data_IF_873757633914
#
_entry.id   IF_873757633914
#
_cell.length_a   1.000
_cell.length_b   1.000
_cell.length_c   1.000
_cell.angle_alpha   90.00
_cell.angle_beta   90.00
_cell.angle_gamma   90.00
#
_symmetry.space_group_name_H-M   'P 1'
#
loop_
_entity.id
_entity.type
_entity.pdbx_description
1 polymer ?
#
# COMPACT_ATOMS: atom_id res chain seq x y z
N UNK A 1 14.39 -15.20 2.33
CA UNK A 1 15.42 -14.31 3.43
C UNK A 1 14.86 -13.19 4.61
N UNK A 2 15.75 -13.74 5.16
CA UNK A 2 15.27 -12.63 6.29
C UNK A 2 15.65 -10.89 5.98
N UNK A 3 15.15 -10.19 6.69
CA UNK A 3 15.58 -8.76 7.06
C UNK A 3 16.47 -8.23 7.50
N UNK A 4 17.34 -7.47 7.00
CA UNK A 4 18.74 -7.65 7.35
C UNK A 4 18.28 -5.74 8.25
N UNK A 5 18.03 -5.77 9.48
CA UNK A 5 18.13 -4.62 10.25
C UNK A 5 19.70 -4.16 10.50
N UNK A 6 20.14 -4.55 10.21
CA UNK A 6 21.41 -3.53 10.31
C UNK A 6 21.59 -2.65 8.99
N UNK A 7 21.16 -3.24 8.29
CA UNK A 7 21.28 -2.53 6.46
C UNK A 7 20.51 -1.36 6.48
N UNK A 8 18.94 -1.77 6.69
CA UNK A 8 17.76 -1.18 6.41
C UNK A 8 16.40 -0.94 7.41
N UNK A 9 16.30 0.20 7.85
CA UNK A 9 15.40 0.69 8.91
C UNK A 9 13.77 0.75 8.56
N UNK A 10 12.97 0.30 8.77
CA UNK A 10 11.42 0.42 8.56
C UNK A 10 11.08 2.13 9.76
N UNK A 11 9.89 2.73 9.27
CA UNK A 11 9.59 4.03 9.92
C UNK A 11 8.15 4.11 9.05
N UNK A 12 7.35 4.70 10.39
CA UNK A 12 6.15 5.91 9.71
C UNK A 12 6.87 6.97 8.90
N UNK A 13 5.52 6.92 7.91
CA UNK A 13 5.31 7.63 6.79
C UNK A 13 5.18 8.90 7.04
N UNK A 14 5.70 10.22 7.33
CA UNK A 14 5.26 11.52 7.30
C UNK A 14 4.92 12.16 6.33
N UNK A 15 4.26 13.13 6.38
CA UNK A 15 3.39 14.50 5.46
C UNK A 15 5.09 14.37 4.56
N UNK A 16 6.00 14.93 4.95
CA UNK A 16 7.04 14.93 4.13
C UNK A 16 7.67 13.45 3.04
N UNK A 17 7.07 12.41 3.22
CA UNK A 17 7.52 11.56 2.38
C UNK A 17 6.44 11.42 1.05
N UNK A 18 5.67 12.18 0.88
CA UNK A 18 4.16 11.86 0.07
C UNK A 18 4.64 12.27 -1.16
N UNK A 19 5.90 12.32 -1.87
CA UNK A 19 6.31 12.44 -2.81
C UNK A 19 7.03 11.16 -3.50
N UNK A 20 7.71 10.78 -2.36
CA UNK A 20 8.73 9.52 -2.67
C UNK A 20 7.23 8.20 -2.51
N UNK A 21 6.38 8.31 -1.83
CA UNK A 21 5.21 7.25 -2.15
C UNK A 21 4.10 7.58 -3.34
N UNK A 22 4.07 8.79 -3.63
CA UNK A 22 3.89 8.94 -5.32
C UNK A 22 4.62 8.63 -6.35
N UNK A 23 6.38 8.78 -6.39
CA UNK A 23 6.70 8.08 -7.00
C UNK A 23 7.01 6.82 -7.02
N UNK A 24 6.49 5.95 -5.81
CA UNK A 24 6.82 4.53 -5.64
C UNK A 24 5.62 4.21 -6.35
N UNK A 25 4.13 4.70 -5.71
CA UNK A 25 2.98 3.81 -7.07
C UNK A 25 2.81 4.12 -8.37
N UNK A 26 3.71 5.35 -8.84
CA UNK A 26 3.88 5.24 -10.15
C UNK A 26 4.72 3.98 -10.77
N UNK A 27 5.81 3.98 -9.80
CA UNK A 27 6.55 3.00 -10.49
C UNK A 27 6.14 1.85 -10.29
N UNK A 28 5.33 1.38 -9.66
CA UNK A 28 4.68 -0.17 -9.39
C UNK A 28 3.82 -0.20 -10.30
N UNK A 29 2.63 0.89 -10.79
CA UNK A 29 2.09 0.76 -11.89
C UNK A 29 2.41 0.05 -13.14
N UNK A 30 3.46 1.03 -13.22
CA UNK A 30 4.51 0.66 -14.70
C UNK A 30 5.45 -0.94 -14.45
N UNK A 31 5.71 -0.95 -13.05
CA UNK A 31 6.57 -2.19 -13.08
C UNK A 31 5.59 -3.56 -13.59
N UNK A 32 4.42 -3.20 -12.86
CA UNK A 32 3.37 -4.50 -13.11
C UNK A 32 2.78 -4.44 -14.92
N UNK A 33 3.37 -3.29 -15.50
CA UNK A 33 2.86 -3.63 -17.30
C UNK A 33 1.50 -2.62 -17.58
N UNK A 34 1.09 -2.15 -16.34
CA UNK A 34 -0.65 -1.55 -16.30
C UNK A 34 -0.46 0.16 -16.28
N UNK A 35 1.05 0.60 -16.61
CA UNK A 35 0.72 1.92 -16.90
C UNK A 35 1.35 1.91 -17.95
N UNK A 36 1.17 3.20 -18.94
CA UNK A 36 2.28 3.17 -20.17
C UNK A 36 2.93 4.37 -19.72
N UNK A 37 4.44 4.10 -20.10
CA UNK A 37 5.57 5.07 -19.68
C UNK A 37 5.11 6.98 -19.36
N UNK A 38 3.96 7.31 -20.73
CA UNK A 38 3.89 8.67 -20.86
C UNK A 38 2.71 9.11 -19.80
N UNK A 39 2.30 8.05 -18.76
CA UNK A 39 1.59 8.76 -18.08
C UNK A 39 2.03 8.17 -16.37
N UNK A 40 3.19 7.89 -16.44
CA UNK A 40 3.87 7.58 -14.86
C UNK A 40 3.85 9.16 -14.61
N UNK A 41 5.03 9.87 -14.87
CA UNK A 41 5.12 11.36 -14.40
C UNK A 41 3.72 12.05 -14.00
N UNK A 42 2.44 11.98 -15.25
CA UNK A 42 0.74 12.81 -14.51
C UNK A 42 0.27 11.44 -13.41
N UNK A 43 0.42 10.05 -13.47
CA UNK A 43 -0.10 9.51 -11.84
C UNK A 43 0.73 9.49 -10.90
N UNK A 44 1.83 10.41 -11.15
CA UNK A 44 2.76 10.41 -9.34
C UNK A 44 1.88 12.08 -9.28
N UNK A 45 2.10 12.95 -9.97
CA UNK A 45 1.24 14.31 -9.90
C UNK A 45 -0.16 14.10 -9.36
N UNK A 46 -0.92 13.05 -9.70
CA UNK A 46 -2.22 13.17 -9.67
C UNK A 46 -2.37 12.40 -8.12
N UNK A 47 -1.20 11.36 -7.95
CA UNK A 47 -1.21 10.64 -6.72
C UNK A 47 -0.93 11.43 -5.33
N UNK A 48 0.31 12.12 -5.95
CA UNK A 48 0.74 13.61 -5.00
C UNK A 48 -0.55 14.38 -4.39
N UNK A 49 -1.49 14.62 -4.62
CA UNK A 49 -2.17 15.62 -4.63
C UNK A 49 -3.33 14.57 -3.16
N UNK A 50 -3.53 13.58 -4.14
CA UNK A 50 -4.36 12.82 -3.31
C UNK A 50 -3.81 12.21 -1.80
N UNK A 51 -2.56 12.16 -1.60
CA UNK A 51 -2.04 11.75 -0.96
C UNK A 51 -1.59 12.49 0.15
N UNK A 52 -1.38 13.62 -0.09
CA UNK A 52 -1.27 15.42 0.79
C UNK A 52 -2.33 14.95 1.69
N UNK A 53 -3.98 15.14 0.89
CA UNK A 53 -4.96 14.99 1.91
C UNK A 53 -4.81 13.71 3.01
N UNK A 54 -4.71 12.70 1.96
CA UNK A 54 -4.80 11.33 2.58
C UNK A 54 -4.44 11.09 3.86
N UNK A 55 -2.80 11.51 3.98
CA UNK A 55 -2.16 11.53 5.16
C UNK A 55 -2.07 13.06 6.29
N UNK A 56 -2.34 13.61 5.53
CA UNK A 56 -2.74 15.10 6.57
C UNK A 56 -3.76 14.53 7.23
N UNK A 57 -5.27 13.81 6.78
CA UNK A 57 -6.26 13.70 7.66
C UNK A 57 -6.26 12.15 8.61
N UNK A 58 -5.38 11.66 8.65
CA UNK A 58 -4.91 10.03 8.45
C UNK A 58 -5.66 8.97 8.21
N UNK A 59 -6.19 9.51 6.88
CA UNK A 59 -6.61 8.18 6.33
C UNK A 59 -5.63 7.49 5.52
N UNK A 60 -4.93 8.13 5.15
CA UNK A 60 -3.55 7.26 4.70
C UNK A 60 -2.67 7.06 5.60
N UNK A 61 -2.01 5.80 5.92
CA UNK A 61 -0.88 5.44 6.64
C UNK A 61 -0.02 4.60 6.13
N UNK A 62 1.39 4.99 6.28
CA UNK A 62 2.43 4.82 5.49
C UNK A 62 3.43 4.21 6.48
N UNK A 63 4.15 2.98 6.13
CA UNK A 63 5.41 2.52 6.50
C UNK A 63 6.37 2.40 5.11
N UNK A 64 7.60 2.73 5.11
CA UNK A 64 9.11 2.76 4.39
C UNK A 64 10.45 2.71 5.00
N UNK A 65 10.66 1.72 3.68
CA UNK A 65 12.28 1.56 4.20
C UNK A 65 13.61 2.10 3.90
N UNK A 66 14.36 2.59 4.73
CA UNK A 66 15.24 3.46 4.35
C UNK A 66 16.68 2.64 4.27
N UNK A 67 17.45 3.19 3.49
CA UNK A 67 18.80 2.78 3.44
C UNK A 67 20.08 3.32 2.97
N UNK A 68 20.93 3.86 3.49
CA UNK A 68 21.92 4.63 2.83
C UNK A 68 21.08 6.46 2.62
N UNK A 69 20.16 6.83 3.76
CA UNK A 69 19.57 8.16 3.50
C UNK A 69 18.53 8.13 2.43
N UNK A 70 18.22 6.66 1.86
CA UNK A 70 16.99 6.57 0.97
C UNK A 70 15.88 5.74 1.06
N UNK A 71 14.72 5.91 0.57
CA UNK A 71 13.91 5.29 0.68
C UNK A 71 13.56 4.33 -0.58
N UNK A 72 13.70 3.22 -0.39
CA UNK A 72 14.09 2.11 -1.06
C UNK A 72 12.64 1.12 -1.24
N UNK A 73 11.88 1.18 -0.20
CA UNK A 73 10.34 0.19 -0.38
C UNK A 73 9.22 1.22 0.31
N UNK A 74 8.20 0.77 0.37
CA UNK A 74 7.03 0.82 1.60
C UNK A 74 5.81 0.33 1.12
N UNK A 75 4.72 0.50 2.00
CA UNK A 75 3.68 -0.21 2.12
C UNK A 75 2.56 0.78 2.80
N UNK A 76 1.27 1.07 2.09
CA UNK A 76 0.30 2.15 2.90
C UNK A 76 -0.92 1.18 3.12
N UNK A 77 -1.56 1.90 4.06
CA UNK A 77 -3.11 1.80 4.06
C UNK A 77 -4.34 2.63 4.35
N UNK A 78 -5.24 2.51 3.22
CA UNK A 78 -6.28 3.06 3.67
C UNK A 78 -7.18 2.87 4.85
N UNK A 79 -7.47 3.53 5.87
CA UNK A 79 -8.37 3.40 7.38
C UNK A 79 -9.76 3.94 6.47
N UNK A 80 -10.98 2.93 6.72
CA UNK A 80 -12.05 3.15 6.45
C UNK A 80 -13.06 2.38 7.29
N UNK A 81 -14.12 3.52 7.82
CA UNK A 81 -15.45 2.82 8.50
C UNK A 81 -15.79 1.91 8.04
N UNK A 82 -15.88 0.62 8.69
CA UNK A 82 -17.16 -0.11 8.35
C UNK A 82 -17.98 -0.02 9.06
N UNK A 83 -19.49 -0.53 8.52
CA UNK A 83 -20.21 -0.63 9.22
C UNK A 83 -20.76 -1.73 9.95
N UNK A 84 -21.93 -1.81 10.96
CA UNK A 84 -22.35 -2.99 11.51
C UNK A 84 -22.46 -4.24 10.92
N UNK A 85 -21.89 -5.58 10.91
CA UNK A 85 -22.49 -6.43 10.30
C UNK A 85 -22.25 -8.00 11.58
N UNK A 86 -23.12 -8.72 10.77
CA UNK A 86 -22.52 -10.08 11.60
C UNK A 86 -21.06 -10.39 11.75
N UNK A 87 -20.78 -10.70 13.60
CA UNK A 87 -19.65 -10.53 13.92
C UNK A 87 -19.21 -9.65 14.92
N UNK A 88 -19.27 -8.08 13.83
CA UNK A 88 -19.02 -6.85 14.38
C UNK A 88 -20.21 -5.84 14.13
N UNK A 89 -21.04 -6.04 15.66
CA UNK A 89 -22.13 -5.27 15.61
C UNK A 89 -21.81 -3.93 15.57
N UNK A 90 -20.95 -3.73 15.99
CA UNK A 90 -20.63 -2.06 16.67
C UNK A 90 -19.85 -1.32 15.41
N UNK A 91 -20.00 -2.51 14.41
CA UNK A 91 -19.22 -1.37 13.38
C UNK A 91 -17.79 -1.74 13.65
N UNK A 92 -16.71 -0.41 12.94
CA UNK A 92 -15.40 -0.79 13.15
C UNK A 92 -14.43 -0.27 11.93
N UNK A 93 -13.11 -0.57 12.16
CA UNK A 93 -12.56 -0.03 10.98
C UNK A 93 -11.81 -0.97 10.03
N UNK A 94 -11.72 -0.55 8.87
CA UNK A 94 -11.36 -1.21 8.33
C UNK A 94 -9.89 -1.12 7.05
N UNK A 95 -9.29 -1.67 6.66
CA UNK A 95 -7.93 -1.27 6.58
C UNK A 95 -7.77 -2.10 5.12
N UNK A 96 -7.63 -1.28 4.18
CA UNK A 96 -7.15 -1.40 2.54
C UNK A 96 -5.54 -1.03 2.24
N UNK A 97 -5.19 -2.55 1.77
CA UNK A 97 -3.13 -2.39 1.64
C UNK A 97 -3.46 -1.88 0.03
N UNK A 98 -2.50 -1.09 0.11
CA UNK A 98 -2.31 -0.59 -1.01
C UNK A 98 -0.57 0.11 -1.10
N UNK A 99 -0.09 0.40 -2.56
CA UNK A 99 1.27 1.06 -2.51
C UNK A 99 2.24 -0.01 -1.76
N UNK A 100 2.09 -1.53 -1.99
CA UNK A 100 3.32 -2.08 -1.37
C UNK A 100 4.68 -2.61 -2.87
N UNK A 101 5.48 -1.82 -2.97
CA UNK A 101 6.28 -1.74 -3.80
C UNK A 101 8.09 -1.49 -2.76
N UNK A 102 8.76 -1.81 -4.16
CA UNK A 102 10.40 -2.49 -3.59
C UNK A 102 10.98 -2.14 -4.66
N UNK A 103 12.07 -1.39 -4.55
CA UNK A 103 12.82 -0.71 -5.58
C UNK A 103 13.50 -1.78 -6.17
N UNK A 104 13.98 -1.95 -7.17
CA UNK A 104 14.48 -3.18 -8.25
C UNK A 104 15.65 -3.92 -7.55
N UNK A 105 16.71 -2.98 -7.25
CA UNK A 105 17.85 -2.92 -6.58
C UNK A 105 17.44 -3.68 -5.54
N UNK A 106 16.76 -3.63 -4.55
CA UNK A 106 16.13 -3.89 -3.30
C UNK A 106 15.47 -5.04 -3.13
N UNK A 107 15.09 -5.84 -4.12
CA UNK A 107 13.86 -6.80 -4.13
C UNK A 107 14.85 -7.46 -4.04
N UNK A 108 13.88 -9.01 -2.94
CA UNK A 108 14.49 -10.31 -2.67
C UNK A 108 14.98 -10.47 -1.78
N UNK A 109 14.96 -9.27 -0.66
CA UNK A 109 15.17 -9.26 0.44
C UNK A 109 15.00 -9.01 1.78
N UNK A 110 13.13 -9.49 1.56
CA UNK A 110 12.51 -9.79 2.43
C UNK A 110 12.01 -8.01 3.03
N UNK A 111 11.61 -7.23 2.27
CA UNK A 111 11.87 -5.98 3.01
C UNK A 111 10.00 -5.50 2.36
N UNK A 112 8.97 -6.41 1.80
CA UNK A 112 7.78 -6.62 1.45
C UNK A 112 7.33 -7.21 2.75
N UNK A 113 7.71 -8.21 3.27
CA UNK A 113 7.36 -9.05 3.84
C UNK A 113 7.64 -8.02 5.14
N UNK A 114 8.73 -7.53 5.67
CA UNK A 114 8.79 -7.03 7.25
C UNK A 114 7.57 -5.25 6.98
N UNK A 115 7.53 -5.03 5.80
CA UNK A 115 7.01 -3.90 5.38
C UNK A 115 5.20 -4.34 6.03
N UNK A 116 4.73 -5.44 5.57
CA UNK A 116 3.32 -5.96 5.56
C UNK A 116 3.31 -6.69 7.37
N UNK A 117 4.39 -7.15 7.79
CA UNK A 117 4.46 -7.10 9.01
C UNK A 117 4.25 -6.24 10.01
N UNK A 118 4.98 -5.15 10.06
CA UNK A 118 4.74 -3.68 10.73
C UNK A 118 3.43 -3.37 10.77
N UNK A 119 2.70 -3.13 9.18
CA UNK A 119 0.98 -3.32 8.57
C UNK A 119 0.53 -3.56 9.67
N UNK A 120 0.73 -5.17 9.20
CA UNK A 120 -0.07 -5.79 10.37
C UNK A 120 0.11 -5.74 11.71
N UNK A 121 0.72 -5.27 12.56
CA UNK A 121 1.46 -5.22 13.68
C UNK A 121 -0.03 -3.93 14.28
N UNK A 122 0.44 -2.58 13.65
CA UNK A 122 -0.20 -1.96 13.14
C UNK A 122 -1.70 -1.87 13.46
N UNK A 123 -1.99 -2.48 12.11
CA UNK A 123 -3.61 -2.80 12.45
C UNK A 123 -4.48 -3.45 13.49
N UNK A 124 -3.56 -4.93 14.09
CA UNK A 124 -4.03 -5.31 15.38
C UNK A 124 -4.13 -4.12 16.42
N UNK A 125 -2.88 -3.55 16.79
CA UNK A 125 -2.96 -2.45 17.52
C UNK A 125 -4.17 -1.68 17.66
N UNK A 126 -4.40 -1.09 16.00
CA UNK A 126 -5.44 -0.11 16.33
C UNK A 126 -6.97 -0.89 15.90
N UNK A 127 -6.90 -2.34 16.86
CA UNK A 127 -8.22 -2.96 16.42
C UNK A 127 -9.29 -3.01 15.25
N UNK A 128 -8.23 -3.28 14.28
CA UNK A 128 -8.66 -3.08 12.59
C UNK A 128 -9.49 -4.50 12.51
N UNK A 129 -11.10 -4.60 11.91
CA UNK A 129 -11.61 -5.45 12.17
C UNK A 129 -11.49 -6.78 10.86
N UNK A 130 -10.63 -5.80 10.33
CA UNK A 130 -10.34 -6.60 8.27
C UNK A 130 -9.59 -6.20 8.03
N UNK A 131 -7.88 -6.75 6.87
CA UNK A 131 -7.00 -6.10 6.74
C UNK A 131 -7.39 -7.10 5.21
N UNK A 132 -7.28 -5.92 3.71
CA UNK A 132 -7.98 -6.40 2.30
C UNK A 132 -6.79 -5.71 1.70
N UNK A 133 -6.48 -6.23 0.52
CA UNK A 133 -5.51 -5.73 -0.80
C UNK A 133 -5.99 -6.89 -1.94
N UNK A 134 -5.41 -6.03 -2.54
CA UNK A 134 -5.88 -6.82 -4.24
C UNK A 134 -4.08 -7.24 -4.58
N UNK A 135 -3.98 -8.90 -4.73
CA UNK A 135 -3.11 -9.08 -4.61
C UNK A 135 -2.61 -8.75 -6.38
N UNK A 136 -1.02 -8.52 -7.16
CA UNK A 136 -0.79 -8.90 -7.70
C UNK A 136 -0.32 -10.15 -7.93
N UNK A 137 -0.08 -11.10 -9.35
CA UNK A 137 0.10 -12.73 -8.92
C UNK A 137 1.68 -13.07 -8.52
N UNK A 138 2.38 -11.82 -9.25
CA UNK A 138 3.41 -11.97 -7.91
C UNK A 138 4.00 -12.08 -6.41
N UNK A 139 2.69 -11.07 -6.17
CA UNK A 139 2.96 -10.75 -4.76
C UNK A 139 1.91 -11.89 -3.81
N UNK A 140 0.63 -12.54 -4.69
CA UNK A 140 -0.19 -13.84 -3.93
C UNK A 140 0.80 -14.15 -3.19
N UNK A 141 2.30 -15.08 -3.62
CA UNK A 141 2.74 -15.84 -2.34
C UNK A 141 3.11 -15.35 -1.00
N UNK A 142 3.60 -14.48 -1.24
CA UNK A 142 3.41 -13.16 0.31
C UNK A 142 3.08 -13.20 0.61
N UNK A 143 1.36 -12.71 0.30
CA UNK A 143 0.35 -12.38 0.84
C UNK A 143 -0.25 -13.51 1.87
N UNK A 144 -0.59 -14.79 0.76
CA UNK A 144 -0.45 -16.13 1.34
C UNK A 144 0.14 -16.25 2.51
N UNK A 145 1.77 -16.26 2.57
CA UNK A 145 2.39 -16.76 3.84
C UNK A 145 2.07 -16.12 5.04
N UNK A 146 1.54 -14.98 4.88
CA UNK A 146 1.03 -14.13 5.54
C UNK A 146 -0.01 -14.51 6.64
N UNK A 147 -0.63 -15.33 5.79
CA UNK A 147 -2.28 -15.43 6.01
C UNK A 147 -3.08 -14.81 5.50
N UNK A 148 -3.14 -14.48 4.47
CA UNK A 148 -4.34 -13.64 3.65
C UNK A 148 -5.01 -14.83 2.63
N UNK A 149 -5.93 -14.65 2.93
CA UNK A 149 -6.56 -15.69 1.86
C UNK A 149 -7.49 -15.32 0.63
N UNK A 150 -8.18 -15.68 -0.49
CA UNK A 150 -9.12 -15.03 -1.47
C UNK A 150 -10.65 -14.60 -1.08
N UNK A 151 -11.28 -14.27 -1.31
CA UNK A 151 -12.38 -13.59 -0.89
C UNK A 151 -13.32 -14.13 -2.42
N UNK A 152 -14.62 -13.83 -2.15
CA UNK A 152 -15.47 -13.21 -2.82
C UNK A 152 -15.31 -11.88 -3.46
N UNK A 153 -15.22 -10.96 -3.09
CA UNK A 153 -15.21 -9.42 -3.59
C UNK A 153 -15.52 -9.96 -5.31
N UNK A 154 -16.01 -8.88 -5.89
CA UNK A 154 -16.27 -8.99 -7.22
C UNK A 154 -16.00 -7.30 -7.83
N UNK A 155 -15.31 -7.29 -9.22
CA UNK A 155 -15.14 -5.89 -9.34
C UNK A 155 -15.83 -5.81 -10.80
N UNK A 156 -16.34 -4.47 -10.73
CA UNK A 156 -16.78 -3.76 -12.24
C UNK A 156 -16.33 -2.30 -12.25
N UNK A 157 -15.47 -2.16 -13.55
CA UNK A 157 -15.48 -0.87 -13.69
C UNK A 157 -16.87 0.27 -14.60
N UNK A 158 -16.88 0.94 -14.24
CA UNK A 158 -18.01 2.07 -14.43
C UNK A 158 -17.66 3.05 -15.02
N UNK A 159 -17.57 2.72 -16.64
CA UNK A 159 -17.49 4.14 -17.17
C UNK A 159 -17.48 5.83 -17.01
N UNK A 160 -16.91 6.45 -16.17
CA UNK A 160 -17.61 7.97 -16.21
C UNK A 160 -17.94 8.72 -17.84
N UNK A 161 -19.42 8.54 -17.46
CA UNK A 161 -20.50 9.45 -19.08
C UNK A 161 -19.37 10.64 -18.51
N UNK A 162 -18.75 11.21 -20.04
CA UNK A 162 -18.09 12.18 -20.43
C UNK A 162 -16.76 12.35 -20.18
N UNK A 163 -15.64 11.34 -20.01
CA UNK A 163 -14.71 11.33 -20.74
C UNK A 163 -14.50 11.71 -22.41
N UNK A 164 -14.40 11.92 -22.80
CA UNK A 164 -14.46 12.80 -23.81
C UNK A 164 -12.22 12.38 -24.67
N UNK A 165 -12.29 11.47 -25.53
CA UNK A 165 -11.02 11.38 -25.94
C UNK A 165 -10.44 12.93 -26.29
#
# INVERSE_FOLDING_TARGET
MSFDTARYRIRPATADDVHVIARHRAAMFRDMGTLPAADVEPLAAASLRHLRDAVASGDYLGWLVETDGAVVAGAGVLMRALLPRPGYLEGGIDAYVLNVYTEPGHRRRGLAQALMEAVLAHCRAAGVARVTLHASDEGRPLYSALGFTATTEMERSVERSGARR
#
